data_IF_088866549244
#
_entry.id   IF_088866549244
#
_cell.length_a   1.000
_cell.length_b   1.000
_cell.length_c   1.000
_cell.angle_alpha   90.00
_cell.angle_beta   90.00
_cell.angle_gamma   90.00
#
_symmetry.space_group_name_H-M   'P 1'
#
loop_
_entity.id
_entity.type
_entity.pdbx_description
1 polymer ?
#
# COMPACT_ATOMS: atom_id res chain seq x y z
N UNK A 1 -5.43 -8.24 -18.09
CA UNK A 1 -6.98 -8.66 -17.46
C UNK A 1 -7.61 -7.66 -17.67
N UNK A 2 -7.34 -5.78 -17.30
CA UNK A 2 -8.22 -4.64 -17.41
C UNK A 2 -8.41 -4.43 -18.84
N UNK A 3 -7.78 -4.51 -19.90
CA UNK A 3 -8.54 -4.37 -21.46
C UNK A 3 -9.74 -5.06 -21.52
N UNK A 4 -9.79 -6.29 -20.80
CA UNK A 4 -10.91 -7.26 -21.40
C UNK A 4 -12.21 -6.74 -20.34
N UNK A 5 -11.81 -5.54 -19.73
CA UNK A 5 -13.25 -5.24 -18.47
C UNK A 5 -13.14 -3.52 -18.97
N UNK A 6 -12.43 -3.09 -19.49
CA UNK A 6 -12.53 -1.63 -19.98
C UNK A 6 -11.60 -1.34 -21.83
N UNK A 7 -12.19 -2.17 -22.50
CA UNK A 7 -11.81 -1.83 -23.75
C UNK A 7 -11.54 -0.19 -24.21
N UNK A 8 -12.51 0.10 -24.00
CA UNK A 8 -12.93 1.63 -24.32
C UNK A 8 -11.58 2.33 -23.72
N UNK A 9 -10.45 2.00 -22.34
CA UNK A 9 -9.12 2.48 -22.22
C UNK A 9 -8.56 3.15 -23.59
N UNK A 10 -8.20 1.55 -24.65
CA UNK A 10 -7.67 2.00 -25.84
C UNK A 10 -7.63 3.39 -26.78
N UNK A 11 -9.12 4.13 -26.69
CA UNK A 11 -9.54 5.08 -27.56
C UNK A 11 -9.62 6.25 -26.45
N UNK A 12 -9.76 6.43 -24.98
CA UNK A 12 -10.30 7.55 -24.02
C UNK A 12 -8.67 8.54 -24.01
N UNK A 13 -8.76 9.20 -23.30
CA UNK A 13 -7.54 10.21 -23.00
C UNK A 13 -7.07 9.77 -21.17
N UNK A 14 -6.06 10.36 -20.95
CA UNK A 14 -6.13 9.50 -19.20
C UNK A 14 -7.43 10.58 -18.78
N UNK A 15 -7.49 9.91 -17.21
CA UNK A 15 -8.66 10.52 -16.90
C UNK A 15 -10.34 10.40 -17.47
N UNK A 16 -10.49 10.57 -18.89
CA UNK A 16 -11.51 10.55 -19.40
C UNK A 16 -12.59 8.92 -19.39
N UNK A 17 -12.09 8.07 -18.87
CA UNK A 17 -12.79 6.82 -19.22
C UNK A 17 -14.05 6.79 -19.06
N UNK A 18 -15.15 6.47 -19.57
CA UNK A 18 -15.90 5.97 -19.35
C UNK A 18 -16.60 4.01 -19.96
N UNK A 19 -15.96 2.76 -19.10
CA UNK A 19 -16.22 2.10 -19.36
C UNK A 19 -17.69 1.84 -19.09
N UNK A 20 -18.21 1.09 -19.67
CA UNK A 20 -19.77 0.26 -19.99
C UNK A 20 -20.03 -0.76 -18.54
N UNK A 21 -18.88 -1.74 -18.25
CA UNK A 21 -18.42 -2.77 -17.70
C UNK A 21 -18.03 -2.18 -16.10
N UNK A 22 -17.31 -1.44 -16.44
CA UNK A 22 -16.91 -0.35 -14.72
C UNK A 22 -17.30 0.87 -14.64
N UNK A 23 -18.75 1.32 -15.03
CA UNK A 23 -19.20 2.73 -14.86
C UNK A 23 -18.36 3.52 -13.65
N UNK A 24 -18.05 3.61 -12.67
CA UNK A 24 -17.20 4.28 -11.84
C UNK A 24 -15.67 4.89 -11.87
N UNK A 25 -15.16 3.87 -12.55
CA UNK A 25 -13.51 3.50 -12.83
C UNK A 25 -13.59 5.09 -13.75
N UNK A 26 -12.80 6.23 -13.15
CA UNK A 26 -12.28 7.12 -14.24
C UNK A 26 -10.97 7.07 -14.67
N UNK A 27 -10.13 7.13 -13.32
CA UNK A 27 -9.22 7.12 -13.99
C UNK A 27 -8.07 5.80 -13.56
N UNK A 28 -7.20 5.27 -14.57
CA UNK A 28 -6.28 3.78 -14.43
C UNK A 28 -4.94 4.62 -14.41
N UNK A 29 -3.79 3.93 -13.00
CA UNK A 29 -2.52 4.96 -13.06
C UNK A 29 -1.66 3.34 -13.16
N UNK A 30 -0.98 3.84 -13.94
CA UNK A 30 0.18 2.49 -14.41
C UNK A 30 1.29 3.12 -13.96
N UNK A 31 1.90 2.26 -13.11
CA UNK A 31 3.57 2.10 -12.79
C UNK A 31 4.35 1.49 -13.62
N UNK A 32 5.04 2.49 -13.77
CA UNK A 32 6.11 2.48 -14.50
C UNK A 32 6.68 4.08 -15.66
N UNK A 33 7.78 3.83 -16.83
CA UNK A 33 7.95 4.77 -17.37
C UNK A 33 7.09 4.99 -18.71
N UNK A 34 6.62 3.65 -18.99
CA UNK A 34 6.08 3.65 -20.35
C UNK A 34 4.12 3.54 -20.53
N UNK A 35 3.91 4.24 -21.28
CA UNK A 35 2.92 5.37 -22.01
C UNK A 35 1.91 4.15 -22.48
N UNK A 36 0.81 4.03 -21.87
CA UNK A 36 -0.15 3.34 -22.22
C UNK A 36 -1.24 4.04 -22.66
N UNK A 37 -2.34 3.65 -23.70
CA UNK A 37 -3.89 4.71 -23.70
C UNK A 37 -4.27 4.79 -22.97
N UNK A 38 -5.10 5.51 -22.80
CA UNK A 38 -6.15 5.92 -21.50
C UNK A 38 -5.83 5.84 -19.85
N UNK A 39 -4.00 5.71 -20.00
CA UNK A 39 -3.96 5.62 -18.64
C UNK A 39 -2.97 6.32 -18.56
N UNK A 40 -3.22 6.96 -17.07
CA UNK A 40 -2.00 7.88 -16.39
C UNK A 40 -0.78 7.03 -16.30
N UNK A 41 0.22 8.21 -16.32
CA UNK A 41 1.83 7.26 -15.68
C UNK A 41 1.95 7.79 -13.82
N UNK A 42 2.31 6.88 -13.25
CA UNK A 42 2.53 7.42 -11.85
C UNK A 42 3.42 8.60 -11.70
N UNK A 43 4.32 8.67 -12.15
CA UNK A 43 5.23 10.16 -12.17
C UNK A 43 4.33 10.94 -12.20
N UNK A 44 3.38 11.06 -13.22
CA UNK A 44 2.70 12.60 -13.94
C UNK A 44 1.54 12.79 -12.85
N UNK A 45 1.30 11.36 -12.32
CA UNK A 45 0.37 11.98 -11.36
C UNK A 45 1.03 12.77 -9.99
N UNK A 46 1.75 12.65 -9.76
CA UNK A 46 2.95 13.07 -8.53
C UNK A 46 3.14 14.63 -9.05
N UNK A 47 3.34 15.12 -10.33
CA UNK A 47 3.08 16.23 -10.27
C UNK A 47 1.91 17.00 -10.89
N UNK A 48 0.69 16.77 -10.57
CA UNK A 48 -0.65 17.29 -10.69
C UNK A 48 -0.95 17.97 -9.68
N UNK A 49 -0.54 18.02 -8.55
CA UNK A 49 -0.77 18.59 -7.04
C UNK A 49 -0.17 20.13 -7.19
N UNK A 50 -1.17 21.02 -7.15
CA UNK A 50 -0.81 22.24 -6.92
C UNK A 50 -0.80 22.91 -5.49
N UNK A 51 -0.98 24.12 -5.28
CA UNK A 51 -1.17 24.71 -4.25
C UNK A 51 -2.11 24.58 -3.44
N UNK A 52 -3.13 24.44 -4.18
CA UNK A 52 -5.22 24.53 -4.37
C UNK A 52 -5.05 23.06 -2.93
N UNK A 53 -4.68 22.38 -3.88
CA UNK A 53 -4.45 20.77 -3.32
C UNK A 53 -3.89 20.64 -1.75
N UNK A 54 -2.47 21.02 -2.11
CA UNK A 54 -1.90 21.24 -0.81
C UNK A 54 -2.66 21.84 0.45
N UNK A 55 -3.47 22.66 0.02
CA UNK A 55 -4.06 23.62 1.34
C UNK A 55 -5.36 22.53 1.70
N UNK A 56 -5.69 22.05 0.59
CA UNK A 56 -6.88 20.97 1.22
C UNK A 56 -6.40 19.96 1.83
N UNK A 57 -5.03 19.53 1.75
CA UNK A 57 -4.54 18.23 2.70
C UNK A 57 -4.38 18.71 3.91
N UNK A 58 -4.30 20.13 3.95
CA UNK A 58 -4.34 20.62 5.88
C UNK A 58 -5.18 20.61 6.21
N UNK A 59 -6.36 20.87 5.44
CA UNK A 59 -7.95 20.31 6.03
C UNK A 59 -8.48 19.18 6.35
N UNK A 60 -7.90 18.51 4.88
CA UNK A 60 -8.57 16.74 5.66
C UNK A 60 -7.62 16.38 6.88
N UNK A 61 -6.41 16.44 6.99
CA UNK A 61 -5.97 16.25 8.04
C UNK A 61 -6.34 16.41 9.55
N UNK A 62 -6.83 17.79 9.70
CA UNK A 62 -7.64 17.98 10.40
C UNK A 62 -8.92 17.37 10.85
N UNK A 63 -9.77 16.10 10.25
CA UNK A 63 -11.13 15.78 9.93
C UNK A 63 -10.48 14.47 10.06
N UNK A 64 -9.36 13.67 10.17
CA UNK A 64 -9.11 12.54 10.11
C UNK A 64 -9.37 11.98 11.97
N UNK A 65 -9.90 10.65 12.24
CA UNK A 65 -10.32 10.30 12.82
C UNK A 65 -9.11 8.98 13.10
N UNK A 66 -8.88 8.69 14.84
CA UNK A 66 -8.19 7.84 14.71
C UNK A 66 -9.01 6.21 14.82
N UNK A 67 -10.26 6.69 14.58
CA UNK A 67 -11.12 5.31 14.92
C UNK A 67 -11.50 5.16 13.23
N UNK A 68 -11.13 5.92 12.26
CA UNK A 68 -11.85 5.88 10.76
C UNK A 68 -11.29 4.80 10.11
N UNK A 69 -12.12 3.64 9.36
CA UNK A 69 -11.67 2.47 8.85
C UNK A 69 -10.72 3.31 7.12
N UNK A 70 -9.45 2.61 7.20
CA UNK A 70 -8.33 2.88 6.47
C UNK A 70 -7.95 1.43 6.20
N UNK A 71 -8.67 0.79 6.29
CA UNK A 71 -8.41 -0.82 5.00
C UNK A 71 -9.09 -1.92 5.09
N UNK A 72 -9.79 -2.73 3.94
CA UNK A 72 -9.99 -3.73 4.29
C UNK A 72 -9.16 -4.65 3.90
N UNK A 73 -8.56 -5.62 4.61
CA UNK A 73 -8.28 -6.81 4.74
C UNK A 73 -8.83 -7.75 4.47
N UNK A 74 -9.10 -8.63 3.29
CA UNK A 74 -9.17 -9.80 2.79
C UNK A 74 -8.67 -11.06 3.47
N UNK A 75 -9.65 -11.83 4.24
CA UNK A 75 -9.16 -13.08 4.63
C UNK A 75 -9.72 -14.24 3.50
N UNK A 76 -8.45 -15.05 3.54
CA UNK A 76 -8.88 -16.44 2.61
C UNK A 76 -10.51 -17.19 2.93
N UNK A 77 -10.83 -17.12 4.30
CA UNK A 77 -12.16 -17.67 5.15
C UNK A 77 -12.00 -19.38 4.75
N UNK A 78 -12.27 -20.10 5.97
CA UNK A 78 -12.04 -21.31 5.74
C UNK A 78 -13.19 -22.19 5.70
N UNK A 79 -14.36 -21.32 5.31
CA UNK A 79 -15.94 -22.21 4.75
C UNK A 79 -16.06 -21.28 3.67
N UNK A 80 -15.42 -20.87 2.73
CA UNK A 80 -16.14 -20.36 1.58
C UNK A 80 -15.82 -19.19 0.92
N UNK A 81 -16.27 -18.10 0.51
CA UNK A 81 -16.19 -16.55 -0.06
C UNK A 81 -14.86 -15.90 1.22
N UNK A 82 -13.88 -14.91 0.46
CA UNK A 82 -12.86 -14.14 1.62
C UNK A 82 -14.06 -12.96 2.05
N UNK A 83 -13.43 -12.98 3.22
CA UNK A 83 -14.41 -12.19 4.81
C UNK A 83 -13.30 -10.77 4.96
N UNK A 84 -13.81 -9.24 4.14
CA UNK A 84 -13.55 -8.31 4.07
C UNK A 84 -12.92 -7.62 5.63
N UNK A 85 -12.07 -8.01 6.34
CA UNK A 85 -11.97 -7.08 7.93
C UNK A 85 -11.69 -5.43 7.37
N UNK A 86 -12.68 -4.49 8.13
CA UNK A 86 -12.25 -3.22 7.92
C UNK A 86 -11.83 -2.76 9.01
N UNK A 87 -10.76 -2.52 9.06
CA UNK A 87 -9.44 -2.13 10.25
C UNK A 87 -9.39 -0.36 10.31
N UNK A 88 -9.07 -0.14 11.38
CA UNK A 88 -9.50 1.41 11.50
C UNK A 88 -7.72 2.07 11.59
N UNK A 89 -7.60 3.30 11.79
CA UNK A 89 -5.94 3.71 12.32
C UNK A 89 -5.48 3.20 13.44
N UNK A 90 -6.69 3.51 14.82
CA UNK A 90 -6.52 2.90 16.22
C UNK A 90 -5.65 1.06 15.90
N UNK A 91 -6.49 0.25 14.84
CA UNK A 91 -6.58 -0.97 15.07
C UNK A 91 -5.29 -1.08 14.62
N UNK A 92 -4.99 -0.86 13.21
CA UNK A 92 -3.65 -0.88 12.88
C UNK A 92 -2.20 -0.63 13.64
N UNK A 93 -2.39 0.43 14.05
CA UNK A 93 -1.51 1.04 14.69
C UNK A 93 -0.65 0.50 15.83
N UNK A 94 -1.61 0.29 16.58
CA UNK A 94 -1.51 -0.45 17.66
C UNK A 94 -1.29 -2.05 17.81
N UNK A 95 -1.73 -2.67 16.55
CA UNK A 95 -1.23 -4.20 16.82
C UNK A 95 0.36 -4.07 16.34
N UNK A 96 0.52 -2.85 15.56
CA UNK A 96 2.32 -2.55 15.21
C UNK A 96 3.24 -2.16 16.46
N UNK A 97 2.30 -1.50 17.05
CA UNK A 97 3.06 -0.66 18.69
C UNK A 97 3.17 -1.87 19.37
N UNK A 98 2.06 -2.51 19.80
CA UNK A 98 2.56 -3.87 20.85
C UNK A 98 3.08 -4.99 20.41
N UNK A 99 3.19 -5.41 18.90
CA UNK A 99 4.14 -6.55 18.35
C UNK A 99 5.41 -5.92 18.67
N UNK A 100 6.19 -4.73 18.34
CA UNK A 100 7.11 -3.95 18.37
C UNK A 100 7.73 -4.33 19.74
N UNK A 101 6.89 -3.65 20.67
CA UNK A 101 7.09 -4.07 22.47
C UNK A 101 7.29 -5.20 22.86
N UNK A 102 6.54 -6.19 22.23
CA UNK A 102 7.18 -7.16 22.84
C UNK A 102 7.83 -8.03 22.02
N UNK A 103 8.78 -7.12 20.85
CA UNK A 103 9.91 -7.83 19.97
C UNK A 103 11.02 -7.39 20.81
N UNK A 104 10.94 -6.32 21.51
CA UNK A 104 12.31 -5.59 22.49
C UNK A 104 12.55 -4.70 20.92
N UNK A 105 11.97 -4.04 20.05
CA UNK A 105 12.75 -3.73 18.60
C UNK A 105 12.52 -2.22 19.44
N UNK A 106 13.74 -1.69 18.52
CA UNK A 106 14.44 -0.40 19.09
C UNK A 106 15.61 0.64 17.50
N UNK A 107 15.37 1.91 17.92
CA UNK A 107 16.10 2.26 16.61
C UNK A 107 17.01 1.68 16.34
N UNK A 108 18.26 1.19 17.05
CA UNK A 108 19.08 0.31 17.13
C UNK A 108 18.96 -1.14 15.78
N UNK A 109 17.60 -1.54 15.88
CA UNK A 109 17.38 -2.86 15.35
C UNK A 109 17.22 -2.42 13.36
N UNK A 110 17.33 -3.29 13.09
CA UNK A 110 17.37 -3.80 11.37
C UNK A 110 16.81 -5.21 11.35
N UNK A 111 15.13 -4.84 10.47
CA UNK A 111 14.07 -5.57 10.79
C UNK A 111 14.17 -6.50 9.12
N UNK A 112 14.48 -7.57 8.92
CA UNK A 112 14.16 -8.06 7.46
C UNK A 112 12.60 -8.32 7.63
N UNK A 113 12.28 -7.74 6.36
CA UNK A 113 11.20 -8.25 5.93
C UNK A 113 10.79 -9.20 5.02
N UNK A 114 10.69 -10.50 4.99
CA UNK A 114 10.68 -11.43 3.85
C UNK A 114 9.32 -11.85 2.78
N UNK A 115 8.00 -10.98 3.37
CA UNK A 115 7.07 -11.08 3.06
C UNK A 115 6.25 -10.01 1.94
N UNK A 116 4.86 -9.86 1.52
CA UNK A 116 4.75 -9.09 0.63
C UNK A 116 4.12 -7.99 1.54
N UNK A 117 4.06 -6.39 1.30
CA UNK A 117 3.77 -5.72 1.87
C UNK A 117 2.08 -5.34 2.00
N UNK A 118 1.40 -5.64 0.90
CA UNK A 118 0.35 -5.92 0.88
C UNK A 118 -0.25 -6.92 1.84
N UNK A 119 0.17 -7.60 2.16
CA UNK A 119 -0.02 -8.62 3.38
C UNK A 119 0.13 -7.49 4.68
N UNK A 120 -1.12 -8.37 5.76
CA UNK A 120 -1.31 -7.42 6.70
C UNK A 120 0.23 -7.85 7.89
N UNK A 121 0.96 -9.41 7.75
CA UNK A 121 2.46 -9.14 8.14
C UNK A 121 3.26 -8.32 7.81
N UNK A 122 3.16 -8.14 6.43
CA UNK A 122 4.50 -6.82 5.80
C UNK A 122 4.30 -5.74 6.33
N UNK A 123 2.75 -5.29 6.50
CA UNK A 123 2.59 -4.06 6.01
C UNK A 123 2.75 -3.93 7.59
N UNK A 124 1.45 -4.32 8.15
CA UNK A 124 1.74 -4.23 9.83
C UNK A 124 3.22 -4.41 10.78
N UNK A 125 3.11 -5.46 10.45
CA UNK A 125 4.31 -6.28 11.39
C UNK A 125 5.43 -6.25 10.91
N UNK A 126 5.93 -5.65 9.99
CA UNK A 126 7.32 -5.07 9.20
C UNK A 126 7.00 -3.62 9.36
N UNK A 127 6.24 -3.20 8.26
CA UNK A 127 6.68 -1.84 8.04
C UNK A 127 6.26 -0.86 8.92
N UNK A 128 5.13 -1.17 10.04
CA UNK A 128 4.34 -0.05 10.80
C UNK A 128 5.46 -0.34 11.80
N UNK A 129 5.58 -1.66 12.42
CA UNK A 129 6.06 -2.26 13.43
C UNK A 129 7.30 -1.01 13.63
N UNK A 130 8.52 -1.21 12.50
CA UNK A 130 9.24 -0.77 12.53
C UNK A 130 9.44 0.77 12.27
N UNK A 131 8.43 1.52 11.65
CA UNK A 131 8.00 2.71 11.90
C UNK A 131 8.06 2.94 13.05
N UNK A 132 6.92 2.61 13.97
CA UNK A 132 6.38 3.04 15.23
C UNK A 132 7.88 3.03 16.59
N UNK A 133 8.71 2.32 16.03
CA UNK A 133 10.25 1.78 16.61
C UNK A 133 11.31 2.99 16.40
N UNK A 134 10.89 3.55 15.43
CA UNK A 134 12.63 3.77 14.96
C UNK A 134 13.62 2.90 13.99
N UNK A 135 13.10 1.49 13.90
CA UNK A 135 13.67 0.28 13.17
C UNK A 135 13.99 0.86 11.87
N UNK A 136 15.62 0.05 11.23
CA UNK A 136 15.53 0.31 9.77
C UNK A 136 14.83 -1.07 9.26
N UNK A 137 14.22 -1.01 8.39
CA UNK A 137 13.07 -1.87 7.39
C UNK A 137 14.36 -2.25 6.85
N UNK A 138 14.56 -3.49 6.29
CA UNK A 138 15.69 -4.53 5.38
C UNK A 138 14.47 -5.26 4.49
N UNK A 139 14.61 -4.45 2.68
CA UNK A 139 13.31 -5.57 1.73
C UNK A 139 14.99 -6.06 1.19
N UNK A 140 15.28 -7.43 0.94
CA UNK A 140 16.71 -7.67 0.19
C UNK A 140 16.42 -7.73 -1.21
N UNK A 141 14.62 -7.92 -1.46
CA UNK A 141 14.68 -8.15 -2.75
C UNK A 141 13.19 -7.74 -3.78
N UNK A 142 12.40 -7.45 -4.22
CA UNK A 142 11.53 -7.33 -5.11
C UNK A 142 10.31 -8.07 -4.84
N UNK A 143 10.66 -9.61 -4.40
CA UNK A 143 10.08 -10.65 -3.97
C UNK A 143 10.76 -11.73 -3.48
N UNK A 144 9.97 -12.38 -2.64
CA UNK A 144 10.83 -13.41 -2.05
C UNK A 144 11.68 -14.28 -2.53
N UNK A 145 12.84 -14.23 -2.17
CA UNK A 145 13.90 -15.30 -2.76
C UNK A 145 14.77 -15.94 -1.78
N UNK A 146 14.86 -17.17 -1.27
CA UNK A 146 14.98 -17.99 -0.45
C UNK A 146 16.81 -17.71 0.04
N UNK A 147 17.61 -17.60 -1.62
CA UNK A 147 18.73 -17.52 -1.39
C UNK A 147 19.67 -15.81 -0.40
N UNK A 148 18.70 -14.72 -1.18
CA UNK A 148 18.48 -13.54 -0.96
C UNK A 148 18.84 -13.27 0.75
N UNK A 149 17.55 -14.09 1.31
CA UNK A 149 17.37 -13.95 2.72
C UNK A 149 18.15 -14.57 3.41
N UNK A 150 18.52 -16.26 2.90
CA UNK A 150 19.47 -16.78 3.51
C UNK A 150 21.31 -16.21 3.89
N UNK A 151 21.70 -15.86 2.87
CA UNK A 151 22.65 -14.69 2.80
C UNK A 151 23.24 -13.32 3.15
N UNK A 152 21.72 -12.87 3.82
CA UNK A 152 21.90 -11.62 4.56
C UNK A 152 22.62 -11.49 5.90
N UNK A 153 23.64 -11.07 5.56
CA UNK A 153 24.56 -10.88 6.69
C UNK A 153 23.56 -9.44 7.46
N UNK A 154 23.47 -9.53 8.39
CA UNK A 154 23.34 -8.57 9.10
C UNK A 154 24.39 -8.32 10.18
N UNK A 155 25.05 -6.27 9.93
CA UNK A 155 26.43 -6.42 10.62
C UNK A 155 25.51 -6.55 12.46
N UNK A 156 26.65 -7.28 12.68
CA UNK A 156 27.05 -7.44 14.05
C UNK A 156 27.17 -6.59 14.93
#
# INVERSE_FOLDING_TARGET
MLPALAPELENCEAGALVAEKLPHLKHVIRMGSEKSAGMHNFSAVCQLGSAAEFSQLEVIEGRLHANDPINIQFTSGTTGNPKGATLSHRNILNNAYFVGQNMHLSAADRLCIPVPLYHCFGMVMGTLCCVSHGATMVLPCEAFDPVSYTHLTLPT
#
